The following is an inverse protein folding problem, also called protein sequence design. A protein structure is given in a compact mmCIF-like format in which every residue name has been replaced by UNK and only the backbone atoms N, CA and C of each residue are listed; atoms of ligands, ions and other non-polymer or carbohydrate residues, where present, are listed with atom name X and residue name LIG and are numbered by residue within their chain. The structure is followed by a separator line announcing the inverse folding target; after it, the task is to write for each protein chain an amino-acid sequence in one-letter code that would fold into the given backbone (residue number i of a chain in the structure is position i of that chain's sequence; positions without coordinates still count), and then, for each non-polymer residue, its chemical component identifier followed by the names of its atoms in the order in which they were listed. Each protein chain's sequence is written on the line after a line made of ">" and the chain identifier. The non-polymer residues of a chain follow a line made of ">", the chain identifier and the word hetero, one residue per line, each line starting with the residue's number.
data_IF_690392442746
#
_entry.id   IF_690392442746
#
_cell.length_a   1.000
_cell.length_b   1.000
_cell.length_c   1.000
_cell.angle_alpha   90.00
_cell.angle_beta   90.00
_cell.angle_gamma   90.00
#
_symmetry.space_group_name_H-M   'P 1'
#
loop_
_entity.id
_entity.type
_entity.pdbx_description
1 polymer ?
#
# COMPACT_ATOMS: atom_id res chain seq x y z
N UNK A 1 -9.96 44.43 -21.91
CA UNK A 1 -10.39 44.36 -21.10
C UNK A 1 -10.69 42.86 -19.94
N UNK A 2 -11.02 42.23 -20.39
CA UNK A 2 -10.85 40.49 -20.26
C UNK A 2 -9.95 39.58 -19.38
N UNK A 3 -8.40 40.61 -19.66
CA UNK A 3 -7.24 39.80 -18.90
C UNK A 3 -7.19 40.49 -17.49
N UNK A 4 -7.52 41.59 -17.04
CA UNK A 4 -7.43 42.56 -15.85
C UNK A 4 -8.62 41.47 -14.97
N UNK A 5 -9.87 41.28 -15.49
CA UNK A 5 -11.02 40.66 -15.10
C UNK A 5 -10.59 39.36 -14.56
N UNK A 6 -9.81 38.55 -15.49
CA UNK A 6 -9.05 37.48 -14.78
C UNK A 6 -8.37 37.20 -13.81
N UNK A 7 -7.59 38.34 -13.74
CA UNK A 7 -5.89 38.59 -12.60
C UNK A 7 -6.98 39.11 -11.20
N UNK A 8 -8.22 39.92 -11.19
CA UNK A 8 -8.92 40.46 -10.45
C UNK A 8 -9.20 39.01 -9.91
N UNK A 9 -9.92 38.24 -10.31
CA UNK A 9 -10.73 36.68 -10.05
C UNK A 9 -9.46 35.75 -9.27
N UNK A 10 -8.25 35.83 -10.20
CA UNK A 10 -7.87 34.87 -9.69
C UNK A 10 -6.76 35.47 -8.27
N UNK A 11 -7.05 36.39 -7.84
CA UNK A 11 -6.15 37.40 -6.67
C UNK A 11 -7.42 37.26 -5.48
N UNK A 12 -8.12 37.63 -6.10
CA UNK A 12 -9.76 37.44 -5.41
C UNK A 12 -9.52 35.72 -4.67
N UNK A 13 -9.37 34.62 -5.45
CA UNK A 13 -9.78 33.32 -5.19
C UNK A 13 -8.60 33.16 -3.92
N UNK A 14 -7.62 33.66 -4.38
CA UNK A 14 -6.22 33.40 -3.56
C UNK A 14 -6.50 34.05 -2.18
N UNK A 15 -6.98 35.14 -2.32
CA UNK A 15 -7.61 35.72 -0.76
C UNK A 15 -8.58 34.93 -0.18
N UNK A 16 -9.26 34.39 -0.63
CA UNK A 16 -10.49 33.61 0.14
C UNK A 16 -10.20 32.12 0.24
N UNK A 17 -9.07 31.65 -0.12
CA UNK A 17 -8.18 30.37 -0.11
C UNK A 17 -7.04 30.75 1.53
N UNK A 18 -6.51 32.17 1.46
CA UNK A 18 -5.85 32.26 2.50
C UNK A 18 -6.52 32.41 3.50
N UNK A 19 -7.88 33.48 3.42
CA UNK A 19 -8.86 33.38 4.47
C UNK A 19 -9.15 32.42 5.41
N UNK A 20 -9.99 31.68 4.76
CA UNK A 20 -9.88 30.02 4.69
C UNK A 20 -9.52 29.45 5.92
N UNK A 21 -7.78 29.40 5.12
CA UNK A 21 -7.06 28.86 6.11
C UNK A 21 -6.94 29.12 7.56
N UNK A 22 -6.75 30.34 7.22
CA UNK A 22 -6.61 31.63 8.54
C UNK A 22 -7.37 31.25 9.33
N UNK A 23 -8.57 31.11 9.04
CA UNK A 23 -10.33 30.66 9.71
C UNK A 23 -9.43 29.42 10.33
N UNK A 24 -9.40 28.52 9.76
CA UNK A 24 -9.69 27.23 10.12
C UNK A 24 -8.85 27.15 11.08
N UNK A 25 -7.15 27.92 11.25
CA UNK A 25 -6.07 27.56 11.57
C UNK A 25 -6.82 28.50 13.26
N UNK A 26 -6.83 29.36 13.62
CA UNK A 26 -7.48 29.91 14.56
C UNK A 26 -9.26 29.46 14.85
N UNK A 27 -9.59 28.28 14.70
CA UNK A 27 -10.65 27.97 15.41
C UNK A 27 -9.89 26.18 15.62
N UNK A 28 -9.13 25.63 15.32
CA UNK A 28 -7.97 24.48 15.66
C UNK A 28 -7.48 25.24 17.17
N UNK A 29 -6.67 26.29 17.02
CA UNK A 29 -6.00 26.84 17.87
C UNK A 29 -6.96 27.84 19.34
N UNK A 30 -8.32 27.28 19.45
CA UNK A 30 -8.77 28.10 20.37
C UNK A 30 -10.42 26.71 20.33
N UNK A 31 -9.75 25.61 20.32
CA UNK A 31 -10.66 24.50 20.48
C UNK A 31 -9.97 24.35 21.61
N UNK A 32 -9.61 24.31 22.83
CA UNK A 32 -9.79 23.49 24.18
C UNK A 32 -11.51 24.51 25.41
N UNK A 33 -12.42 22.67 25.00
CA UNK A 33 -14.03 22.48 25.68
C UNK A 33 -14.90 23.30 24.60
N UNK A 34 -15.55 22.00 24.26
CA UNK A 34 -17.21 21.38 24.85
C UNK A 34 -18.15 22.17 24.44
N UNK A 35 -19.64 21.50 23.94
CA UNK A 35 -20.59 21.51 24.05
C UNK A 35 -21.53 22.78 22.35
N UNK A 36 -22.07 21.89 21.54
CA UNK A 36 -22.87 21.88 21.09
C UNK A 36 -24.01 23.37 21.06
N UNK A 37 -23.95 23.76 19.27
CA UNK A 37 -25.96 23.98 18.98
C UNK A 37 -25.41 24.40 17.16
N UNK A 38 -26.76 23.88 16.65
CA UNK A 38 -26.52 24.71 15.52
C UNK A 38 -27.39 26.20 14.94
N UNK A 39 -26.97 26.70 14.34
CA UNK A 39 -27.62 27.98 13.49
C UNK A 39 -26.39 28.59 12.41
N UNK A 40 -26.96 28.36 11.26
CA UNK A 40 -28.64 29.39 10.26
C UNK A 40 -28.30 29.29 9.00
N UNK A 41 -29.31 28.98 8.26
CA UNK A 41 -29.17 29.29 6.65
C UNK A 41 -30.03 30.38 6.36
N UNK A 42 -29.23 31.05 5.52
CA UNK A 42 -30.30 32.57 4.55
C UNK A 42 -31.17 31.77 4.21
N UNK A 43 -32.57 32.88 3.93
CA UNK A 43 -33.33 32.10 3.20
C UNK A 43 -32.82 33.08 1.81
N UNK A 44 -33.86 32.39 0.64
CA UNK A 44 -33.83 33.05 -0.53
C UNK A 44 -32.03 32.81 -1.43
N UNK A 45 -32.52 31.69 -2.35
CA UNK A 45 -32.35 31.16 -3.69
C UNK A 45 -33.05 30.60 -4.67
N UNK A 46 -33.09 30.60 -5.85
CA UNK A 46 -33.93 30.63 -6.79
C UNK A 46 -33.73 28.39 -7.34
N UNK A 47 -34.93 27.91 -6.98
CA UNK A 47 -34.51 26.36 -7.00
C UNK A 47 -34.11 26.58 -8.71
N UNK A 48 -32.76 26.00 -9.25
CA UNK A 48 -32.34 25.65 -10.30
C UNK A 48 -32.64 24.18 -10.50
N UNK A 49 -32.94 22.91 -11.14
CA UNK A 49 -33.08 21.89 -10.91
C UNK A 49 -31.54 21.55 -10.86
N UNK A 50 -31.29 20.81 -9.93
CA UNK A 50 -29.47 20.45 -9.46
C UNK A 50 -29.78 19.17 -9.89
N UNK A 51 -28.22 19.41 -11.03
CA UNK A 51 -27.80 18.43 -11.70
C UNK A 51 -27.24 18.15 -10.17
N UNK A 52 -27.82 16.18 -10.67
CA UNK A 52 -26.38 15.01 -9.12
C UNK A 52 -25.51 15.25 -9.18
N UNK A 53 -24.57 16.52 -9.04
CA UNK A 53 -23.46 16.40 -9.03
C UNK A 53 -23.21 15.29 -7.50
N UNK A 54 -22.99 14.38 -7.94
CA UNK A 54 -22.35 12.77 -7.04
C UNK A 54 -21.46 14.51 -5.96
N UNK A 55 -22.42 14.10 -4.44
CA UNK A 55 -21.30 14.71 -3.37
C UNK A 55 -20.04 13.73 -3.29
N UNK A 56 -18.82 14.35 -3.81
CA UNK A 56 -17.66 14.16 -3.96
C UNK A 56 -17.16 14.09 -1.98
N UNK A 57 -17.27 13.02 -1.65
CA UNK A 57 -17.17 12.92 0.03
C UNK A 57 -16.07 12.42 -0.22
N UNK A 58 -15.33 13.89 0.23
CA UNK A 58 -13.59 14.21 0.44
C UNK A 58 -13.35 13.73 1.82
N UNK A 59 -13.44 12.82 2.19
CA UNK A 59 -13.15 12.64 3.57
C UNK A 59 -11.97 11.28 3.43
N UNK A 60 -13.10 10.05 1.91
CA UNK A 60 -12.18 8.48 1.81
C UNK A 60 -11.10 9.41 0.82
N UNK A 61 -11.35 10.20 -0.21
CA UNK A 61 -9.93 10.33 -1.30
C UNK A 61 -8.64 10.82 -0.19
N UNK A 62 -8.92 11.69 0.70
CA UNK A 62 -8.41 12.22 1.89
C UNK A 62 -7.69 11.50 2.91
N UNK A 63 -8.36 10.49 3.27
CA UNK A 63 -7.47 8.96 3.76
C UNK A 63 -6.41 8.20 3.04
N UNK A 64 -7.08 8.09 2.15
CA UNK A 64 -6.67 7.22 0.54
C UNK A 64 -5.05 7.70 -0.09
N UNK A 65 -5.51 8.87 -0.21
CA UNK A 65 -4.50 9.90 -0.32
C UNK A 65 -2.76 10.23 0.47
N UNK A 66 -3.15 10.39 1.85
CA UNK A 66 -2.38 9.97 3.17
C UNK A 66 -2.03 8.83 3.75
N UNK A 67 -2.99 7.47 3.48
CA UNK A 67 -1.58 6.43 3.11
C UNK A 67 -0.94 6.24 1.68
N UNK A 68 -1.55 6.41 0.38
CA UNK A 68 0.12 6.14 -0.02
C UNK A 68 0.88 7.01 0.24
N UNK A 69 0.63 8.50 0.35
CA UNK A 69 1.59 9.04 1.11
C UNK A 69 2.48 8.87 1.97
N UNK A 70 1.92 7.94 3.10
CA UNK A 70 2.76 7.04 4.18
C UNK A 70 3.61 6.10 3.61
N UNK A 71 2.93 5.19 2.85
CA UNK A 71 4.15 4.09 2.14
C UNK A 71 4.77 4.96 1.30
N UNK A 72 4.63 5.71 0.38
CA UNK A 72 5.82 6.28 -0.55
C UNK A 72 6.87 6.92 0.16
N UNK A 73 6.58 7.24 1.22
CA UNK A 73 7.41 8.07 2.45
C UNK A 73 8.35 7.10 3.28
N UNK A 74 7.90 5.66 3.51
CA UNK A 74 8.24 4.71 4.22
C UNK A 74 9.61 4.54 3.66
N UNK A 75 10.42 4.20 4.79
CA UNK A 75 12.36 3.19 4.61
C UNK A 75 11.84 2.20 3.23
N UNK A 76 12.85 2.27 2.47
CA UNK A 76 12.83 1.54 1.49
C UNK A 76 12.71 0.08 1.86
N UNK A 77 13.09 -0.59 2.97
CA UNK A 77 13.28 -1.59 3.90
C UNK A 77 11.41 -2.07 4.15
N UNK A 78 10.75 -0.90 4.52
CA UNK A 78 9.47 -1.19 5.02
C UNK A 78 8.59 -1.33 3.47
N UNK A 79 8.90 -0.98 2.25
CA UNK A 79 8.33 -0.92 0.92
C UNK A 79 8.45 -2.21 0.52
N UNK A 80 9.95 -2.79 0.54
CA UNK A 80 9.97 -3.88 0.50
C UNK A 80 9.55 -5.00 0.75
N UNK A 81 9.36 -4.91 2.46
CA UNK A 81 8.70 -5.82 3.19
C UNK A 81 7.09 -5.78 2.73
N UNK A 82 6.42 -4.99 2.73
CA UNK A 82 5.11 -5.23 2.29
C UNK A 82 4.88 -5.55 0.32
N UNK A 83 6.05 -5.58 -0.69
CA UNK A 83 6.09 -6.34 -1.88
C UNK A 83 6.26 -7.80 -1.31
N UNK A 84 6.99 -8.07 -0.52
CA UNK A 84 7.72 -9.13 -0.25
C UNK A 84 6.26 -9.89 -0.02
N UNK A 85 5.96 -9.44 1.47
CA UNK A 85 4.68 -10.28 2.09
C UNK A 85 3.49 -9.96 1.14
N UNK A 86 2.72 -9.45 0.12
CA UNK A 86 1.69 -9.75 -0.97
C UNK A 86 2.65 -10.96 -2.07
N UNK A 87 3.73 -11.34 -2.46
CA UNK A 87 4.15 -12.15 -2.93
C UNK A 87 3.60 -13.56 -2.27
N UNK A 88 4.57 -13.36 -1.30
CA UNK A 88 4.37 -14.57 -0.17
C UNK A 88 3.05 -14.73 -0.12
N UNK A 89 1.76 -14.03 0.40
CA UNK A 89 0.57 -14.27 0.48
C UNK A 89 -0.06 -15.47 -0.48
N UNK A 90 0.06 -14.35 -1.88
CA UNK A 90 -0.80 -15.23 -2.97
C UNK A 90 -0.13 -15.69 -3.85
N UNK A 91 1.28 -16.23 -3.85
CA UNK A 91 2.57 -16.89 -4.66
C UNK A 91 1.86 -17.03 -5.64
N UNK A 92 1.64 -15.59 -6.28
CA UNK A 92 1.74 -15.14 -7.68
C UNK A 92 2.64 -13.94 -8.13
N UNK A 93 2.93 -14.14 -9.20
CA UNK A 93 3.54 -13.52 -10.05
C UNK A 93 3.22 -11.76 -10.46
N UNK A 94 3.62 -10.91 -10.51
CA UNK A 94 2.99 -9.58 -10.29
C UNK A 94 4.21 -8.57 -11.09
N UNK A 95 3.22 -7.93 -11.97
CA UNK A 95 4.36 -6.48 -12.51
C UNK A 95 4.17 -5.53 -11.82
N UNK A 96 4.94 -4.67 -11.64
CA UNK A 96 5.55 -3.57 -10.82
C UNK A 96 4.40 -2.84 -11.04
N UNK A 97 3.32 -2.71 -11.65
CA UNK A 97 2.28 -1.48 -11.93
C UNK A 97 1.17 -2.41 -11.20
N UNK A 98 0.76 -4.01 -11.13
CA UNK A 98 0.22 -4.23 -10.35
C UNK A 98 0.59 -4.42 -8.99
N UNK A 99 2.02 -4.50 -8.28
CA UNK A 99 2.21 -3.83 -7.10
C UNK A 99 2.09 -2.62 -6.55
N UNK A 100 2.15 -1.76 -7.10
CA UNK A 100 2.02 -0.26 -7.18
C UNK A 100 0.27 -0.71 -6.67
N UNK A 101 -0.74 -0.59 -7.59
CA UNK A 101 -2.18 -0.99 -7.41
C UNK A 101 -1.96 -1.80 -5.70
N UNK A 102 -1.59 -2.82 -5.80
CA UNK A 102 -1.66 -3.27 -4.26
C UNK A 102 -1.40 -2.76 -2.95
N UNK A 103 -0.13 -2.39 -3.41
CA UNK A 103 0.83 -2.22 -2.04
C UNK A 103 1.09 -0.33 -2.36
N UNK A 104 0.80 0.37 -2.87
CA UNK A 104 0.82 1.42 -2.90
C UNK A 104 2.66 2.03 -3.58
N UNK A 105 3.07 1.03 -3.48
CA UNK A 105 4.80 0.96 -3.82
C UNK A 105 4.81 1.10 -5.07
N UNK A 106 5.79 2.32 -5.39
CA UNK A 106 5.75 2.44 -6.77
C UNK A 106 7.39 1.94 -7.17
N UNK A 107 7.38 0.98 -7.66
CA UNK A 107 8.75 0.58 -7.91
C UNK A 107 9.62 1.26 -9.13
N UNK A 108 8.87 1.05 -10.60
CA UNK A 108 9.48 1.76 -11.37
C UNK A 108 9.62 2.84 -11.05
N UNK A 109 9.33 4.03 -10.12
CA UNK A 109 9.73 5.40 -9.71
C UNK A 109 10.78 5.11 -8.98
N UNK A 110 11.33 4.00 -7.95
CA UNK A 110 11.78 4.06 -7.27
C UNK A 110 13.06 3.34 -7.50
N UNK A 111 14.51 3.78 -8.00
CA UNK A 111 15.54 2.85 -8.33
C UNK A 111 15.92 2.04 -7.29
N UNK A 112 16.27 2.56 -6.10
CA UNK A 112 16.85 1.92 -4.83
C UNK A 112 15.62 0.79 -4.59
N UNK A 113 14.31 0.47 -4.37
CA UNK A 113 13.37 -0.14 -4.12
C UNK A 113 13.54 -1.32 -5.34
N UNK A 114 13.36 -0.91 -6.84
CA UNK A 114 13.83 -2.00 -7.92
C UNK A 114 15.05 -2.74 -7.23
N UNK A 115 16.24 -2.33 -7.55
CA UNK A 115 17.83 -3.04 -7.47
C UNK A 115 17.49 -3.81 -5.91
N UNK A 116 16.97 -3.48 -4.59
CA UNK A 116 17.06 -4.26 -3.12
C UNK A 116 15.85 -5.39 -3.57
N UNK A 117 14.78 -5.28 -4.51
CA UNK A 117 13.95 -6.01 -4.87
C UNK A 117 14.91 -7.63 -5.76
N UNK A 118 15.27 -7.05 -6.78
CA UNK A 118 16.44 -7.49 -7.74
C UNK A 118 17.73 -8.73 -7.28
N UNK A 119 18.19 -7.72 -6.27
CA UNK A 119 19.10 -8.43 -5.40
C UNK A 119 18.49 -9.21 -3.91
N UNK A 120 16.89 -9.52 -3.66
CA UNK A 120 16.79 -9.62 -2.67
C UNK A 120 16.88 -11.75 -3.11
N UNK A 121 17.08 -12.26 -2.04
CA UNK A 121 17.03 -13.83 -2.00
C UNK A 121 15.93 -14.43 -2.31
N UNK A 122 14.40 -13.63 -1.45
CA UNK A 122 13.44 -14.00 -1.83
C UNK A 122 12.58 -13.75 -2.88
N UNK A 123 12.98 -12.79 -3.80
CA UNK A 123 12.03 -12.16 -4.65
C UNK A 123 13.06 -12.63 -6.10
N UNK A 124 11.94 -13.55 -6.83
CA UNK A 124 12.89 -13.47 -8.09
C UNK A 124 11.80 -12.68 -9.41
N UNK A 125 13.14 -12.17 -10.38
CA UNK A 125 12.33 -11.34 -11.03
C UNK A 125 12.74 -11.63 -12.75
N UNK A 126 11.85 -12.09 -13.49
CA UNK A 126 11.84 -12.76 -15.01
C UNK A 126 12.12 -11.34 -16.15
N UNK A 127 12.52 -10.35 -15.72
CA UNK A 127 12.56 -9.55 -16.90
C UNK A 127 11.32 -7.99 -16.46
N UNK A 128 10.00 -8.71 -16.55
CA UNK A 128 8.85 -7.56 -16.48
C UNK A 128 8.22 -8.11 -14.52
N UNK A 129 8.20 -9.11 -14.06
CA UNK A 129 7.65 -9.44 -12.92
C UNK A 129 8.37 -10.05 -11.99
N UNK A 130 7.56 -9.88 -10.73
CA UNK A 130 8.27 -9.95 -9.44
C UNK A 130 7.55 -11.62 -8.62
N UNK A 131 8.06 -12.52 -8.55
CA UNK A 131 7.51 -13.64 -7.84
C UNK A 131 7.57 -14.31 -6.40
N UNK A 132 7.16 -14.02 -5.97
CA UNK A 132 8.12 -14.99 -3.97
C UNK A 132 8.84 -16.41 -4.74
N UNK A 133 10.35 -16.40 -4.26
CA UNK A 133 11.21 -17.54 -4.24
C UNK A 133 11.50 -17.99 -2.96
N UNK A 134 10.97 -19.35 -2.47
CA UNK A 134 11.36 -19.96 -1.10
C UNK A 134 13.13 -20.76 -1.45
N UNK A 135 13.98 -20.83 -0.29
CA UNK A 135 14.90 -20.85 -0.28
C UNK A 135 15.03 -22.49 -0.99
N UNK A 136 14.20 -23.41 -0.65
CA UNK A 136 13.84 -24.49 -1.39
C UNK A 136 13.18 -24.54 -2.33
N UNK A 137 12.90 -24.67 -3.57
CA UNK A 137 11.42 -24.51 -4.98
C UNK A 137 10.82 -25.49 -4.70
N UNK A 138 10.70 -26.64 -3.23
CA UNK A 138 9.72 -27.78 -3.10
C UNK A 138 8.13 -27.36 -2.86
N UNK A 139 7.66 -28.32 -4.63
CA UNK A 139 6.67 -28.20 -5.04
C UNK A 139 5.78 -29.04 -3.85
N UNK A 140 6.11 -30.24 -3.34
CA UNK A 140 5.78 -31.03 -2.30
C UNK A 140 6.27 -31.99 -1.93
N UNK A 141 5.93 -33.12 -1.05
CA UNK A 141 6.17 -34.33 -0.08
C UNK A 141 7.22 -34.82 -1.08
N UNK A 142 7.64 -34.96 -2.29
CA UNK A 142 8.64 -36.43 -3.02
C UNK A 142 9.64 -35.41 -2.98
N UNK A 143 9.79 -33.79 -3.27
CA UNK A 143 10.99 -33.49 -3.41
C UNK A 143 11.20 -32.85 -1.57
N UNK A 144 10.41 -32.70 -1.14
CA UNK A 144 10.54 -33.08 0.90
C UNK A 144 11.68 -33.98 0.88
N UNK A 145 10.93 -35.03 1.14
CA UNK A 145 11.39 -36.27 1.18
C UNK A 145 13.07 -36.50 0.37
N UNK A 146 13.18 -36.33 -0.76
CA UNK A 146 14.65 -36.07 -1.60
C UNK A 146 15.31 -35.56 -1.05
N UNK A 147 15.00 -33.64 -0.77
CA UNK A 147 15.62 -32.76 0.01
C UNK A 147 16.41 -33.36 1.41
N UNK A 148 15.07 -34.36 2.24
CA UNK A 148 15.73 -34.42 3.81
C UNK A 148 16.72 -35.76 4.01
N UNK A 149 16.66 -36.73 2.68
CA UNK A 149 17.49 -37.64 2.51
C UNK A 149 19.23 -37.29 2.54
N UNK A 150 18.94 -36.06 1.55
CA UNK A 150 20.22 -35.48 1.20
C UNK A 150 21.01 -34.65 2.10
N UNK A 151 20.01 -34.08 3.47
CA UNK A 151 20.66 -33.94 4.70
C UNK A 151 20.48 -34.30 6.02
N UNK A 152 21.86 -35.30 5.78
CA UNK A 152 21.59 -36.33 6.60
C UNK A 152 22.01 -35.60 8.49
N UNK A 153 22.53 -34.69 8.26
CA UNK A 153 22.94 -33.56 9.09
C UNK A 153 21.81 -33.11 9.53
N UNK A 154 20.68 -33.35 9.26
CA UNK A 154 19.38 -32.33 9.96
C UNK A 154 19.48 -30.98 8.09
N UNK A 155 17.49 -30.71 8.63
CA UNK A 155 17.47 -29.86 7.62
C UNK A 155 16.56 -28.59 8.48
N UNK A 156 17.08 -27.67 8.44
CA UNK A 156 16.85 -25.99 9.47
C UNK A 156 15.29 -25.85 8.85
N UNK A 157 14.28 -26.14 9.69
CA UNK A 157 13.29 -26.01 9.67
C UNK A 157 12.60 -24.46 8.96
N UNK A 158 13.46 -23.03 9.10
CA UNK A 158 13.02 -22.22 8.41
C UNK A 158 13.63 -21.95 7.39
N UNK A 159 14.16 -22.75 6.21
CA UNK A 159 14.60 -22.76 5.57
C UNK A 159 13.55 -23.52 3.92
N UNK A 160 12.58 -24.15 4.83
CA UNK A 160 11.34 -25.05 3.97
C UNK A 160 9.87 -24.57 5.01
N UNK A 161 10.02 -23.97 6.08
CA UNK A 161 8.49 -23.94 6.10
C UNK A 161 7.85 -22.57 5.12
N UNK A 162 8.53 -21.94 4.37
CA UNK A 162 8.04 -21.43 3.37
C UNK A 162 7.95 -21.66 1.68
N UNK A 163 8.39 -23.03 1.18
CA UNK A 163 8.11 -23.40 0.10
C UNK A 163 6.47 -23.61 -0.41
N UNK A 164 6.05 -24.64 0.58
CA UNK A 164 4.72 -24.71 -0.19
C UNK A 164 3.56 -24.57 1.42
N UNK A 165 2.04 -24.22 1.51
CA UNK A 165 1.36 -24.14 2.67
C UNK A 165 1.69 -25.92 3.37
N UNK A 166 1.30 -26.74 2.95
CA UNK A 166 1.34 -28.02 3.96
C UNK A 166 2.63 -28.66 4.28
N UNK A 167 3.91 -27.56 4.35
CA UNK A 167 5.28 -28.46 4.18
C UNK A 167 5.47 -28.57 5.91
N UNK A 168 4.85 -27.65 6.79
CA UNK A 168 5.35 -28.53 8.04
C UNK A 168 4.56 -29.84 8.81
N UNK A 169 3.23 -30.21 8.16
CA UNK A 169 2.61 -30.76 8.37
C UNK A 169 3.05 -32.33 7.93
N UNK A 170 3.49 -31.65 6.20
CA UNK A 170 4.45 -32.78 5.59
C UNK A 170 5.67 -33.25 6.44
N UNK A 171 6.43 -31.59 6.96
CA UNK A 171 7.95 -32.65 7.75
C UNK A 171 7.53 -33.09 9.15
N UNK A 172 6.39 -32.91 9.78
CA UNK A 172 6.06 -33.50 11.12
C UNK A 172 5.86 -35.44 10.50
N UNK A 173 4.95 -35.70 9.65
CA UNK A 173 4.25 -36.88 8.90
C UNK A 173 5.76 -37.71 8.59
N UNK A 174 6.37 -36.96 7.74
CA UNK A 174 7.84 -37.85 7.17
C UNK A 174 8.83 -37.70 8.75
N UNK A 175 8.88 -37.11 9.96
CA UNK A 175 9.77 -37.66 10.66
C UNK A 175 9.39 -38.51 11.55
N UNK A 176 8.07 -38.53 11.87
CA UNK A 176 7.17 -39.85 12.33
C UNK A 176 7.67 -40.98 11.77
N UNK A 177 7.61 -40.98 10.52
CA UNK A 177 7.86 -42.34 9.43
C UNK A 177 9.11 -43.00 9.32
N UNK A 178 10.09 -41.50 9.70
CA UNK A 178 11.37 -42.16 9.61
C UNK A 178 12.10 -42.39 11.15
N UNK A 179 11.51 -42.61 12.49
CA UNK A 179 11.90 -42.81 13.31
C UNK A 179 11.24 -43.88 13.71
#
# INVERSE_FOLDING_TARGET
>A
MALNERLSKFKQQQERCQTTLSSIAATQASTTKSHNAPRSRPANAPSAPAKQIQAIKFSNDTERLQHINSVRKSPVGAQIKLVIELLYKTRLAYTAEQINEATYVAINSNKAVFDSLTNNPKVQFDGKRFSYKSKHDLKGKDQLLHLIRRFPEGLPVVEVKDSYPTVLDDLQVTILFLV
#
